data_IF_586995624739
#
_entry.id   IF_586995624739
#
_cell.length_a   1.000
_cell.length_b   1.000
_cell.length_c   1.000
_cell.angle_alpha   90.00
_cell.angle_beta   90.00
_cell.angle_gamma   90.00
#
_symmetry.space_group_name_H-M   'P 1'
#
loop_
_entity.id
_entity.type
_entity.pdbx_description
1 polymer ?
#
# COMPACT_ATOMS: atom_id res chain seq x y z
N UNK A 1 -25.52 -5.58 2.72
CA UNK A 1 -24.15 -5.76 3.26
C UNK A 1 -24.07 -4.33 2.64
N UNK A 2 -23.62 -3.70 3.53
CA UNK A 2 -22.70 -2.10 3.66
C UNK A 2 -21.73 -2.16 2.68
N UNK A 3 -22.14 -1.11 1.77
CA UNK A 3 -20.83 -1.18 1.08
C UNK A 3 -19.48 0.38 2.10
N UNK A 4 -18.62 1.24 1.53
CA UNK A 4 -18.12 1.49 2.03
C UNK A 4 -18.70 3.21 1.36
N UNK A 5 -18.30 3.92 2.28
CA UNK A 5 -19.30 5.14 2.04
C UNK A 5 -18.77 5.46 0.60
N UNK A 6 -17.82 5.53 0.34
CA UNK A 6 -17.09 6.35 -1.03
C UNK A 6 -16.65 5.38 -1.95
N UNK A 7 -17.60 4.06 -2.46
CA UNK A 7 -17.22 3.14 -3.46
C UNK A 7 -16.55 2.34 -2.83
N UNK A 8 -16.15 1.87 -1.96
CA UNK A 8 -14.87 1.03 -1.61
C UNK A 8 -14.77 -0.27 -2.43
N UNK A 9 -13.15 -0.07 -2.98
CA UNK A 9 -13.02 -1.79 -3.67
C UNK A 9 -11.54 -1.90 -3.52
N UNK A 10 -11.71 -2.81 -4.35
CA UNK A 10 -10.18 -2.89 -4.28
C UNK A 10 -9.28 -1.81 -5.34
N UNK A 11 -8.28 -1.67 -4.79
CA UNK A 11 -7.64 -0.16 -5.44
C UNK A 11 -7.79 -0.38 -7.29
N UNK A 12 -7.88 0.07 -8.16
CA UNK A 12 -7.79 -0.51 -9.37
C UNK A 12 -6.71 0.00 -9.85
N UNK A 13 -5.74 -0.97 -10.69
CA UNK A 13 -4.83 -0.39 -11.33
C UNK A 13 -5.08 0.67 -12.42
N UNK A 14 -4.40 1.39 -12.39
CA UNK A 14 -4.02 2.56 -13.43
C UNK A 14 -5.88 3.16 -14.09
N UNK A 15 -6.35 2.83 -12.85
CA UNK A 15 -8.22 3.75 -12.50
C UNK A 15 -7.77 5.02 -12.28
N UNK A 16 -6.32 5.41 -11.78
CA UNK A 16 -6.01 6.98 -11.42
C UNK A 16 -4.92 7.46 -12.67
N UNK A 17 -4.43 6.76 -13.07
CA UNK A 17 -3.21 6.97 -14.82
C UNK A 17 -3.02 6.39 -15.31
N UNK A 18 -3.51 5.25 -15.11
CA UNK A 18 -2.83 4.06 -16.26
C UNK A 18 -1.35 4.18 -15.42
N UNK A 19 -1.45 3.86 -14.19
CA UNK A 19 -0.37 3.34 -13.57
C UNK A 19 0.09 1.68 -13.58
N UNK A 20 0.61 1.08 -14.03
CA UNK A 20 0.89 -0.58 -14.30
C UNK A 20 1.57 -1.11 -13.09
N UNK A 21 1.77 -2.33 -13.09
CA UNK A 21 2.22 -3.30 -11.74
C UNK A 21 3.77 -2.77 -11.34
N UNK A 22 4.44 -2.58 -12.54
CA UNK A 22 5.77 -2.48 -12.59
C UNK A 22 5.69 -0.36 -11.80
N UNK A 23 5.49 0.04 -12.60
CA UNK A 23 5.44 1.31 -12.36
C UNK A 23 4.92 1.60 -10.26
N UNK A 24 3.44 0.71 -10.24
CA UNK A 24 3.54 1.08 -8.92
C UNK A 24 3.93 0.17 -7.77
N UNK A 25 5.07 -1.00 -8.03
CA UNK A 25 5.79 -1.70 -7.44
C UNK A 25 7.31 -1.08 -7.34
N UNK A 26 7.37 -0.45 -8.33
CA UNK A 26 8.59 0.39 -7.98
C UNK A 26 8.74 1.65 -7.71
N UNK A 27 7.76 2.07 -7.16
CA UNK A 27 7.11 3.07 -6.41
C UNK A 27 7.63 2.99 -4.89
N UNK A 28 6.71 1.64 -4.59
CA UNK A 28 6.57 1.16 -3.37
C UNK A 28 8.45 1.03 -2.84
N UNK A 29 9.59 0.66 -3.91
CA UNK A 29 10.95 0.70 -3.52
C UNK A 29 11.70 1.65 -3.26
N UNK A 30 11.17 2.60 -4.28
CA UNK A 30 11.58 3.59 -4.33
C UNK A 30 11.56 4.67 -3.03
N UNK A 31 9.91 4.92 -2.60
CA UNK A 31 9.68 5.50 -1.40
C UNK A 31 10.48 5.12 -0.26
N UNK A 32 10.49 3.82 -0.10
CA UNK A 32 10.74 2.95 1.10
C UNK A 32 12.34 3.24 0.94
N UNK A 33 13.26 3.14 -0.06
CA UNK A 33 14.49 3.46 -0.19
C UNK A 33 14.74 4.53 -0.03
N UNK A 34 14.25 5.73 -0.13
CA UNK A 34 14.61 6.84 -0.28
C UNK A 34 13.79 7.76 1.43
N UNK A 35 13.05 6.83 1.94
CA UNK A 35 12.69 7.53 3.18
C UNK A 35 13.48 6.21 4.32
N UNK A 36 14.09 5.29 4.07
CA UNK A 36 15.03 4.85 5.01
C UNK A 36 16.58 5.38 4.63
N UNK A 37 16.87 5.80 3.47
CA UNK A 37 17.86 6.75 3.69
C UNK A 37 18.28 8.34 4.40
N UNK A 38 16.71 8.84 3.69
CA UNK A 38 16.63 9.92 4.99
C UNK A 38 16.72 9.58 6.37
N UNK A 39 15.76 8.60 6.89
CA UNK A 39 15.99 9.01 8.51
C UNK A 39 17.81 7.61 8.45
N UNK A 40 18.68 7.24 7.92
CA UNK A 40 19.67 6.65 7.74
C UNK A 40 19.10 5.60 9.29
N UNK A 41 18.03 4.82 9.16
CA UNK A 41 17.83 4.20 9.74
C UNK A 41 16.90 2.94 9.00
N UNK A 42 16.23 1.51 9.05
CA UNK A 42 15.23 0.53 8.86
C UNK A 42 15.73 -0.15 7.87
N UNK A 43 14.63 -0.77 7.34
CA UNK A 43 15.46 -1.73 7.06
C UNK A 43 14.77 -2.11 5.72
N UNK A 44 15.19 -2.13 4.62
CA UNK A 44 14.62 -2.08 3.00
C UNK A 44 14.27 -3.33 2.48
N UNK A 45 14.68 -4.32 3.02
CA UNK A 45 14.52 -5.08 2.46
C UNK A 45 13.42 -5.94 2.53
N UNK A 46 12.85 -5.61 2.96
CA UNK A 46 10.85 -6.11 2.97
C UNK A 46 10.23 -6.10 1.75
N UNK A 47 10.34 -4.01 2.36
CA UNK A 47 9.52 -3.36 0.45
C UNK A 47 10.44 -3.81 -0.58
N UNK A 48 11.58 -3.85 -0.47
CA UNK A 48 12.26 -4.67 -2.25
C UNK A 48 11.79 -5.73 -2.09
N UNK A 49 11.72 -6.91 -1.31
CA UNK A 49 11.35 -8.00 -1.91
C UNK A 49 9.79 -8.03 -2.37
N UNK A 50 9.17 -7.16 -1.01
CA UNK A 50 7.76 -8.01 -1.20
C UNK A 50 6.66 -6.74 -1.87
N UNK A 51 7.61 -5.71 -2.90
CA UNK A 51 6.80 -5.25 -3.59
C UNK A 51 5.89 -5.18 -4.53
N UNK A 52 6.35 -6.49 -4.95
CA UNK A 52 5.14 -7.10 -6.49
C UNK A 52 3.97 -7.40 -5.67
N UNK A 53 4.40 -8.27 -4.30
CA UNK A 53 3.19 -9.08 -3.70
C UNK A 53 2.18 -7.89 -3.05
N UNK A 54 2.90 -7.01 -2.46
CA UNK A 54 2.16 -6.12 -2.18
C UNK A 54 0.84 -5.11 -2.84
N UNK A 55 1.65 -4.98 -4.25
CA UNK A 55 1.12 -4.35 -5.27
C UNK A 55 -0.37 -5.15 -5.57
N UNK A 56 -0.10 -6.37 -5.64
CA UNK A 56 -1.01 -7.29 -6.35
C UNK A 56 -1.95 -7.53 -5.40
N UNK A 57 -1.81 -7.31 -3.98
CA UNK A 57 -2.75 -7.22 -2.82
C UNK A 57 -3.69 -6.20 -2.76
N UNK A 58 -2.57 -4.93 -2.66
CA UNK A 58 -3.89 -3.87 -2.73
C UNK A 58 -4.14 -3.53 -3.95
N UNK A 59 -4.04 -3.50 -5.32
CA UNK A 59 -4.37 -3.12 -6.40
C UNK A 59 -5.42 -3.79 -6.66
N UNK A 60 -5.54 -5.77 -6.62
CA UNK A 60 -6.74 -6.52 -7.09
C UNK A 60 -7.19 -7.11 -5.80
N UNK A 61 -6.95 -7.29 -4.74
CA UNK A 61 -7.67 -7.84 -3.66
C UNK A 61 -8.16 -7.66 -2.22
N UNK A 62 -7.38 -6.73 -1.92
CA UNK A 62 -7.78 -6.01 -0.48
C UNK A 62 -8.89 -4.79 -1.11
N UNK A 63 -9.91 -5.14 -0.14
CA UNK A 63 -10.90 -4.17 -0.12
C UNK A 63 -10.78 -3.42 0.83
N UNK A 64 -10.69 -2.06 0.58
CA UNK A 64 -10.16 -0.69 1.29
C UNK A 64 -10.79 0.73 0.73
N UNK A 65 -10.86 1.68 1.73
CA UNK A 65 -11.15 2.91 1.07
C UNK A 65 -10.12 3.73 1.93
N UNK A 66 -9.36 4.46 1.19
CA UNK A 66 -8.14 5.54 2.20
C UNK A 66 -9.59 6.90 2.65
N UNK A 67 -10.51 6.96 2.47
CA UNK A 67 -11.46 8.09 2.97
C UNK A 67 -12.18 7.64 3.72
N UNK A 68 -11.96 6.22 3.96
CA UNK A 68 -13.26 5.87 4.92
C UNK A 68 -12.13 4.73 5.98
N UNK A 69 -11.45 5.03 6.90
CA UNK A 69 -10.59 4.44 7.25
C UNK A 69 -11.29 3.43 8.79
N UNK A 70 -12.44 4.04 9.07
CA UNK A 70 -12.82 3.11 10.20
C UNK A 70 -14.21 2.39 9.59
N UNK A 71 -13.95 1.93 8.37
CA UNK A 71 -15.56 1.24 7.94
C UNK A 71 -15.03 -0.08 8.02
N UNK A 72 -16.01 -0.34 9.03
CA UNK A 72 -16.18 -1.79 9.45
C UNK A 72 -15.80 -2.88 8.56
N UNK A 73 -16.30 -2.94 7.18
CA UNK A 73 -16.58 -4.17 6.47
C UNK A 73 -15.34 -3.92 5.76
N UNK A 74 -14.25 -3.31 5.73
CA UNK A 74 -12.86 -2.94 4.87
C UNK A 74 -11.96 -4.82 5.73
N UNK A 75 -11.08 -4.63 4.32
CA UNK A 75 -10.15 -5.59 4.79
C UNK A 75 -9.28 -5.35 6.04
N UNK A 76 -8.31 -6.26 6.87
CA UNK A 76 -7.48 -5.48 7.23
C UNK A 76 -5.91 -6.32 7.19
N UNK A 77 -5.32 -5.13 6.93
CA UNK A 77 -3.61 -5.92 6.35
C UNK A 77 -2.86 -5.62 8.04
N UNK A 78 -2.23 -6.78 8.52
CA UNK A 78 -1.86 -6.89 9.66
C UNK A 78 -0.20 -7.21 9.28
N UNK A 79 1.10 -6.28 9.81
CA UNK A 79 1.65 -6.29 8.99
C UNK A 79 2.75 -7.04 10.53
N UNK A 80 3.32 -8.28 10.96
CA UNK A 80 3.63 -9.54 11.84
C UNK A 80 4.88 -8.64 12.17
N UNK A 81 6.09 -8.49 11.06
CA UNK A 81 7.58 -8.00 11.32
C UNK A 81 7.54 -6.67 10.93
N UNK A 82 7.92 -6.17 11.51
CA UNK A 82 8.00 -4.70 12.72
C UNK A 82 9.06 -4.07 11.50
N UNK A 83 10.27 -4.92 11.28
CA UNK A 83 11.33 -4.14 10.60
C UNK A 83 11.03 -4.06 9.55
N UNK A 84 10.04 -4.75 8.77
CA UNK A 84 9.61 -4.72 7.39
C UNK A 84 8.46 -2.84 7.27
N UNK A 85 8.17 -1.96 8.41
CA UNK A 85 7.47 -1.40 8.57
C UNK A 85 7.26 -0.07 7.29
N UNK A 86 8.21 -0.14 6.75
CA UNK A 86 8.43 0.86 5.60
C UNK A 86 7.53 0.56 4.45
N UNK A 87 7.46 -0.80 4.25
CA UNK A 87 6.44 -1.20 2.96
C UNK A 87 4.84 -0.49 3.74
N UNK A 88 4.72 -1.06 4.87
CA UNK A 88 3.29 -0.52 5.45
C UNK A 88 3.04 1.50 5.04
N UNK A 89 3.69 1.90 5.71
CA UNK A 89 4.27 3.14 5.95
C UNK A 89 3.74 3.80 4.07
N UNK A 90 4.89 3.02 2.95
CA UNK A 90 4.54 3.27 1.35
C UNK A 90 3.53 3.49 1.10
N UNK A 91 2.62 1.76 1.76
CA UNK A 91 1.56 1.49 0.77
C UNK A 91 0.22 2.74 1.47
N UNK A 92 0.42 2.97 2.57
CA UNK A 92 -0.56 4.03 2.97
C UNK A 92 -0.65 5.06 2.55
N UNK A 93 0.87 5.60 2.10
CA UNK A 93 0.68 7.09 1.38
C UNK A 93 0.30 6.91 -0.15
N UNK A 94 1.14 5.67 -0.56
CA UNK A 94 0.20 5.93 -2.39
C UNK A 94 -0.49 5.21 -2.30
N UNK A 95 -1.51 4.60 -1.55
CA UNK A 95 -2.89 4.69 -1.45
C UNK A 95 -3.79 5.20 -1.21
N UNK A 96 -3.18 6.96 -0.50
CA UNK A 96 -4.45 7.90 -0.25
C UNK A 96 -4.66 8.13 1.33
N UNK A 97 -4.29 7.34 1.74
CA UNK A 97 -4.32 7.91 3.44
C UNK A 97 -4.07 8.95 3.81
N UNK A 98 -4.52 9.82 4.98
CA UNK A 98 -3.69 10.98 5.10
C UNK A 98 -3.18 10.98 6.64
#
# INVERSE_FOLDING_TARGET
MTRAPSEAKVAQPGAGAGADHDSMANAIRFLSADAVQRAKSGHPGMPMGMADVATVLFSRFLRFDPKAPGWPDRDRFVLSAGHGSMLLYSLLYLTGYE
#
